data_IF_516817378669
#
_entry.id   IF_516817378669
#
_cell.length_a   1.000
_cell.length_b   1.000
_cell.length_c   1.000
_cell.angle_alpha   90.00
_cell.angle_beta   90.00
_cell.angle_gamma   90.00
#
_symmetry.space_group_name_H-M   'P 1'
#
loop_
_entity.id
_entity.type
_entity.pdbx_description
1 polymer ?
#
# COMPACT_ATOMS: atom_id res chain seq x y z
N UNK A 1 21.16 18.23 -6.35
CA UNK A 1 20.95 19.90 -6.28
C UNK A 1 19.44 19.78 -7.72
N UNK A 2 19.79 19.41 -8.40
CA UNK A 2 18.54 19.84 -9.58
C UNK A 2 16.95 19.10 -9.11
N UNK A 3 16.68 17.88 -8.79
CA UNK A 3 15.85 17.97 -7.91
C UNK A 3 14.79 18.52 -6.96
N UNK A 4 15.55 18.78 -6.08
CA UNK A 4 14.60 20.00 -5.02
C UNK A 4 14.14 20.92 -5.62
N UNK A 5 15.02 21.73 -6.60
CA UNK A 5 14.10 23.21 -7.18
C UNK A 5 13.39 22.69 -8.12
N UNK A 6 13.18 21.42 -8.80
CA UNK A 6 12.32 21.23 -9.96
C UNK A 6 11.29 20.94 -8.83
N UNK A 7 11.06 20.07 -7.81
CA UNK A 7 9.87 19.90 -6.56
C UNK A 7 9.09 21.35 -6.16
N UNK A 8 10.01 22.43 -5.74
CA UNK A 8 9.64 23.84 -5.23
C UNK A 8 8.75 24.46 -6.38
N UNK A 9 9.08 24.41 -7.89
CA UNK A 9 8.26 25.32 -8.82
C UNK A 9 7.21 24.70 -9.11
N UNK A 10 6.92 23.28 -9.02
CA UNK A 10 5.67 22.16 -9.53
C UNK A 10 5.06 22.30 -8.13
N UNK A 11 5.45 22.45 -7.01
CA UNK A 11 4.39 23.02 -6.25
C UNK A 11 4.27 24.91 -6.00
N UNK A 12 5.05 25.54 -6.51
CA UNK A 12 4.33 26.92 -6.81
C UNK A 12 3.79 27.09 -7.65
N UNK A 13 3.57 25.86 -8.82
CA UNK A 13 2.53 26.39 -9.98
C UNK A 13 1.53 25.83 -9.90
N UNK A 14 1.24 24.83 -8.93
CA UNK A 14 -0.01 24.48 -8.33
C UNK A 14 -0.83 25.42 -6.97
N UNK A 15 -0.06 25.72 -6.42
CA UNK A 15 -0.33 26.78 -5.18
C UNK A 15 -0.44 27.95 -6.12
N UNK A 16 -0.33 28.68 -7.16
CA UNK A 16 -0.67 29.83 -7.55
C UNK A 16 -2.09 29.40 -8.67
N UNK A 17 -2.05 28.45 -9.26
CA UNK A 17 -3.21 27.93 -9.84
C UNK A 17 -4.58 27.98 -8.88
N UNK A 18 -3.93 27.33 -7.88
CA UNK A 18 -4.84 26.97 -7.05
C UNK A 18 -5.61 28.53 -5.92
N UNK A 19 -4.78 29.13 -5.78
CA UNK A 19 -4.69 30.86 -5.52
C UNK A 19 -5.39 32.05 -6.16
N UNK A 20 -4.97 31.46 -7.92
CA UNK A 20 -5.84 32.53 -8.70
C UNK A 20 -7.25 31.99 -8.71
N UNK A 21 -7.65 30.55 -8.26
CA UNK A 21 -9.28 30.21 -8.71
C UNK A 21 -9.77 30.52 -7.85
N UNK A 22 -8.85 30.34 -6.34
CA UNK A 22 -9.54 31.00 -5.21
C UNK A 22 -10.17 32.87 -5.19
N UNK A 23 -8.86 33.40 -5.45
CA UNK A 23 -8.84 35.00 -5.41
C UNK A 23 -10.00 35.52 -6.38
N UNK A 24 -10.77 34.66 -7.46
CA UNK A 24 -11.21 35.33 -8.47
C UNK A 24 -12.37 34.79 -8.99
N UNK A 25 -13.49 35.23 -7.90
CA UNK A 25 -15.00 34.81 -8.25
C UNK A 25 -15.59 34.52 -9.85
N UNK A 26 -15.17 35.99 -10.53
CA UNK A 26 -15.47 36.23 -12.15
C UNK A 26 -14.76 36.05 -12.85
N UNK A 27 -13.72 35.17 -12.70
CA UNK A 27 -12.58 34.35 -14.01
C UNK A 27 -13.85 34.21 -15.29
N UNK A 28 -13.28 34.46 -16.10
CA UNK A 28 -13.95 33.79 -17.79
C UNK A 28 -13.76 32.23 -17.43
N UNK A 29 -14.81 31.43 -17.99
CA UNK A 29 -15.10 29.84 -17.40
C UNK A 29 -13.88 29.04 -18.34
N UNK A 30 -13.28 30.39 -19.46
CA UNK A 30 -12.14 28.94 -20.18
C UNK A 30 -11.47 29.07 -19.44
N UNK A 31 -10.84 30.29 -18.43
CA UNK A 31 -9.61 30.81 -17.88
C UNK A 31 -9.71 29.76 -16.80
N UNK A 32 -10.87 29.43 -16.08
CA UNK A 32 -10.72 28.90 -14.87
C UNK A 32 -10.53 27.00 -15.28
N UNK A 33 -11.44 26.62 -16.53
CA UNK A 33 -11.01 25.82 -17.10
C UNK A 33 -9.76 25.32 -17.47
N UNK A 34 -9.03 26.53 -17.58
CA UNK A 34 -7.74 26.07 -18.07
C UNK A 34 -6.66 26.24 -17.12
N UNK A 35 -6.99 26.84 -15.66
CA UNK A 35 -6.19 26.53 -14.10
C UNK A 35 -6.55 25.77 -13.70
N UNK A 36 -8.04 24.89 -13.79
CA UNK A 36 -7.99 23.46 -13.31
C UNK A 36 -7.35 22.43 -13.96
N UNK A 37 -7.24 22.58 -15.12
CA UNK A 37 -6.37 21.71 -15.93
C UNK A 37 -4.61 21.67 -15.36
N UNK A 38 -4.38 22.63 -15.51
CA UNK A 38 -3.18 23.01 -14.94
C UNK A 38 -3.15 22.50 -13.25
N UNK A 39 -3.70 23.31 -12.10
CA UNK A 39 -3.54 22.47 -11.29
C UNK A 39 -3.54 21.19 -10.77
N UNK A 40 -5.01 20.18 -11.86
CA UNK A 40 -4.89 19.34 -11.33
C UNK A 40 -3.53 17.91 -12.13
N UNK A 41 -3.19 18.53 -13.06
CA UNK A 41 -1.85 18.16 -13.90
C UNK A 41 -0.68 18.36 -12.55
N UNK A 42 -0.44 19.84 -12.49
CA UNK A 42 0.68 19.78 -11.37
C UNK A 42 0.18 18.74 -10.04
N UNK A 43 -0.34 18.60 -9.67
CA UNK A 43 -1.16 17.71 -8.25
C UNK A 43 -0.59 16.21 -9.18
N UNK A 44 -1.01 15.96 -10.09
CA UNK A 44 -0.80 14.12 -10.80
C UNK A 44 0.76 14.09 -10.77
N UNK A 45 1.52 15.18 -11.25
CA UNK A 45 2.71 14.73 -11.83
C UNK A 45 4.03 15.02 -10.32
N UNK A 46 3.67 16.02 -9.29
CA UNK A 46 3.79 15.11 -7.81
C UNK A 46 3.94 14.40 -7.61
N UNK A 47 2.99 13.87 -7.26
CA UNK A 47 2.15 12.84 -6.88
C UNK A 47 2.97 11.24 -6.87
N UNK A 48 3.43 11.51 -8.38
CA UNK A 48 4.17 10.42 -9.73
C UNK A 48 5.67 10.91 -9.34
N UNK A 49 6.13 11.93 -9.11
CA UNK A 49 7.21 12.17 -8.72
C UNK A 49 7.65 11.61 -7.36
N UNK A 50 6.81 11.67 -6.31
CA UNK A 50 6.91 11.47 -5.42
C UNK A 50 6.75 9.92 -5.13
N UNK A 51 5.75 9.04 -5.58
CA UNK A 51 6.15 7.48 -6.01
C UNK A 51 6.94 6.92 -6.22
N UNK A 52 7.75 7.59 -7.58
CA UNK A 52 8.56 7.40 -8.50
C UNK A 52 9.97 7.38 -7.56
N UNK A 53 10.26 8.42 -6.22
CA UNK A 53 10.99 8.68 -5.51
C UNK A 53 10.85 7.31 -4.70
N UNK A 54 9.56 6.90 -4.02
CA UNK A 54 9.41 6.23 -3.13
C UNK A 54 9.61 4.61 -3.64
N UNK A 55 9.78 4.40 -5.02
CA UNK A 55 9.96 3.01 -5.48
C UNK A 55 11.98 3.30 -5.94
N UNK A 56 12.43 3.81 -6.24
CA UNK A 56 13.88 3.92 -6.62
C UNK A 56 14.81 4.14 -4.99
N UNK A 57 14.51 4.80 -3.95
CA UNK A 57 14.86 4.76 -2.63
C UNK A 57 14.46 4.27 -1.44
N UNK A 58 14.58 2.86 -1.41
CA UNK A 58 14.44 1.97 -0.50
C UNK A 58 15.27 2.01 0.31
N UNK A 59 15.38 2.43 1.52
CA UNK A 59 16.59 2.16 2.39
C UNK A 59 17.35 0.84 2.24
N UNK A 60 18.91 0.80 3.11
CA UNK A 60 19.08 -0.35 2.86
C UNK A 60 18.47 -1.36 4.27
N UNK A 61 18.42 -2.52 4.26
CA UNK A 61 17.30 -3.25 5.25
C UNK A 61 18.56 -3.00 6.46
N UNK A 62 17.79 -2.88 8.11
CA UNK A 62 18.99 -2.85 8.68
C UNK A 62 17.98 -4.20 9.67
N UNK A 63 18.03 -5.33 9.36
CA UNK A 63 17.83 -6.34 10.25
C UNK A 63 17.77 -6.92 11.79
N UNK A 64 16.79 -7.32 12.26
CA UNK A 64 16.81 -7.41 13.77
C UNK A 64 15.88 -8.58 14.14
N UNK A 65 15.73 -8.89 15.24
CA UNK A 65 14.99 -9.97 15.62
C UNK A 65 13.39 -9.31 16.09
N UNK A 66 12.13 -9.62 15.85
CA UNK A 66 10.90 -9.35 16.35
C UNK A 66 9.99 -10.57 17.12
N UNK A 67 9.50 -10.66 17.40
CA UNK A 67 8.07 -11.22 17.79
C UNK A 67 7.01 -10.68 17.01
N UNK A 68 6.41 -11.47 16.15
CA UNK A 68 5.71 -11.76 14.73
C UNK A 68 4.51 -11.02 15.75
N UNK A 69 3.81 -11.49 16.71
CA UNK A 69 2.35 -11.20 17.51
C UNK A 69 2.31 -9.87 18.13
N UNK A 70 3.13 -9.27 18.78
CA UNK A 70 3.60 -7.82 18.74
C UNK A 70 3.54 -6.81 18.08
N UNK A 71 4.20 -7.18 16.78
CA UNK A 71 4.15 -6.62 15.09
C UNK A 71 2.61 -6.92 14.76
N UNK A 72 2.32 -8.18 14.79
CA UNK A 72 0.49 -7.94 14.11
C UNK A 72 -0.06 -7.10 15.13
N UNK A 73 -0.08 -7.19 16.34
CA UNK A 73 -0.99 -6.13 17.38
C UNK A 73 -1.13 -4.86 16.89
N UNK A 74 0.70 -4.40 17.03
CA UNK A 74 0.77 -2.92 16.97
C UNK A 74 -0.27 -2.24 15.12
N UNK A 75 0.32 -2.91 14.25
CA UNK A 75 -0.12 -3.05 12.97
C UNK A 75 -1.53 -3.33 13.03
N UNK A 76 -1.75 -3.66 13.44
CA UNK A 76 -3.20 -4.04 13.58
C UNK A 76 -4.17 -2.56 14.00
N UNK A 77 -3.61 -2.23 15.54
CA UNK A 77 -3.83 -0.76 16.14
C UNK A 77 -3.42 0.62 14.82
N UNK A 78 -2.63 -0.06 14.43
CA UNK A 78 -2.11 1.50 13.43
C UNK A 78 -3.31 1.30 12.21
N UNK A 79 -3.63 0.18 11.91
CA UNK A 79 -5.04 0.02 10.46
C UNK A 79 -6.11 0.51 10.92
N UNK A 80 -6.33 0.33 12.43
CA UNK A 80 -7.79 0.44 12.57
C UNK A 80 -7.55 2.28 12.75
N UNK A 81 -6.85 2.77 13.20
CA UNK A 81 -6.64 4.24 13.85
C UNK A 81 -6.66 5.14 12.80
N UNK A 82 -6.61 4.43 11.38
CA UNK A 82 -6.27 5.29 9.78
C UNK A 82 -7.47 5.11 9.42
N UNK A 83 -8.37 3.72 10.19
CA UNK A 83 -9.62 3.20 9.36
C UNK A 83 -10.84 3.96 9.11
N UNK A 84 -10.67 4.36 8.00
CA UNK A 84 -12.42 4.73 7.83
C UNK A 84 -13.83 3.38 7.20
N UNK A 85 -13.50 2.73 7.52
CA UNK A 85 -14.07 1.47 7.64
C UNK A 85 -14.61 0.65 8.38
N UNK A 86 -15.65 0.86 9.28
CA UNK A 86 -16.36 0.32 10.79
C UNK A 86 -16.61 -0.95 10.21
N UNK A 87 -17.17 -1.43 9.32
CA UNK A 87 -17.81 -2.68 8.85
C UNK A 87 -16.67 -3.90 8.86
N UNK A 88 -15.26 -3.29 8.76
CA UNK A 88 -14.32 -4.49 9.08
C UNK A 88 -13.25 -4.89 10.06
N UNK A 89 -13.60 -6.25 10.52
CA UNK A 89 -13.03 -6.85 11.31
C UNK A 89 -11.87 -7.50 10.72
N UNK A 90 -10.62 -7.08 11.78
CA UNK A 90 -9.31 -7.77 11.44
C UNK A 90 -9.16 -9.14 12.40
N UNK A 91 -9.09 -10.04 11.99
CA UNK A 91 -8.65 -10.60 13.05
C UNK A 91 -6.77 -11.61 12.50
N UNK A 92 -5.98 -11.76 14.48
CA UNK A 92 -4.93 -11.96 14.48
C UNK A 92 -4.99 -13.39 14.57
N UNK A 93 -3.93 -14.01 14.10
CA UNK A 93 -3.72 -15.69 14.49
C UNK A 93 -2.69 -16.18 14.26
N UNK A 94 -1.37 -16.02 15.34
CA UNK A 94 -0.13 -16.16 15.32
C UNK A 94 0.44 -17.57 16.18
N UNK A 95 0.81 -18.56 15.35
CA UNK A 95 1.25 -19.92 15.88
C UNK A 95 2.87 -20.36 15.09
N UNK A 96 3.62 -20.81 16.51
CA UNK A 96 3.43 -20.58 18.09
C UNK A 96 3.52 -18.87 18.52
N UNK A 97 3.09 -18.63 19.61
CA UNK A 97 2.83 -17.67 19.67
C UNK A 97 4.15 -16.56 20.10
N UNK A 98 5.50 -17.38 20.30
CA UNK A 98 6.84 -17.20 20.52
C UNK A 98 7.04 -16.71 18.75
N UNK A 99 6.83 -16.92 17.58
CA UNK A 99 6.78 -16.91 16.24
C UNK A 99 8.08 -15.00 16.34
N UNK A 100 9.35 -15.63 15.74
CA UNK A 100 10.01 -14.64 15.44
C UNK A 100 10.61 -14.53 14.39
N UNK A 101 10.74 -13.70 13.30
CA UNK A 101 11.11 -13.09 12.45
C UNK A 101 13.03 -11.94 12.31
N UNK A 102 13.45 -12.64 11.32
CA UNK A 102 14.89 -11.86 11.24
C UNK A 102 14.71 -10.71 10.37
N UNK A 103 14.35 -9.47 10.61
CA UNK A 103 13.57 -8.34 9.09
C UNK A 103 14.11 -7.41 9.66
N UNK A 104 14.27 -6.10 8.58
CA UNK A 104 13.66 -4.90 8.95
C UNK A 104 12.45 -4.83 9.72
N UNK A 105 12.28 -4.77 10.63
CA UNK A 105 10.96 -4.25 11.54
C UNK A 105 10.33 -3.31 10.61
N UNK A 106 10.85 -1.68 10.28
CA UNK A 106 10.21 -1.03 9.54
C UNK A 106 9.80 -0.92 8.00
N UNK A 107 10.84 -1.49 7.33
CA UNK A 107 10.34 -2.05 5.98
C UNK A 107 8.85 -2.70 5.98
N UNK A 108 9.02 -3.93 6.66
CA UNK A 108 8.19 -5.06 7.35
C UNK A 108 6.45 -4.69 7.31
N UNK A 109 6.55 -3.50 8.34
CA UNK A 109 6.07 -2.92 8.45
C UNK A 109 5.24 -1.82 7.75
N UNK A 110 6.09 -1.54 6.55
CA UNK A 110 5.55 -0.66 5.48
C UNK A 110 4.97 -1.83 4.24
N UNK A 111 5.68 -2.75 4.20
CA UNK A 111 4.91 -4.03 3.57
C UNK A 111 3.09 -4.05 3.84
N UNK A 112 3.37 -4.81 5.20
CA UNK A 112 2.13 -4.93 5.67
C UNK A 112 0.78 -4.80 5.51
N UNK A 113 1.37 -2.93 6.13
CA UNK A 113 0.38 -2.00 5.89
C UNK A 113 -0.32 -1.60 4.42
N UNK A 114 0.70 -1.77 3.62
CA UNK A 114 0.37 -1.67 2.03
C UNK A 114 -0.94 -2.50 1.61
N UNK A 115 -0.11 -4.06 2.24
CA UNK A 115 -1.47 -5.33 1.90
C UNK A 115 -2.85 -4.56 2.83
N UNK A 116 -2.64 -4.29 4.38
CA UNK A 116 -3.81 -4.05 4.80
C UNK A 116 -4.83 -3.18 4.16
N UNK A 117 -4.14 -2.13 3.94
CA UNK A 117 -4.30 -0.74 3.04
C UNK A 117 -5.48 -1.78 1.68
N UNK A 118 -4.72 -2.43 1.23
CA UNK A 118 -4.87 -2.98 -0.12
C UNK A 118 -6.63 -4.06 0.31
N UNK A 119 -6.06 -4.57 1.29
CA UNK A 119 -7.53 -5.74 1.66
C UNK A 119 -8.96 -4.24 2.29
N UNK A 120 -8.70 -3.81 3.04
CA UNK A 120 -9.27 -2.57 3.61
C UNK A 120 -10.19 -1.98 2.14
N UNK A 121 -9.80 -1.53 0.93
CA UNK A 121 -10.21 -0.85 -0.29
C UNK A 121 -10.57 -1.69 -0.91
N UNK A 122 -10.44 -3.20 -1.13
CA UNK A 122 -11.70 -3.99 -1.88
C UNK A 122 -12.28 -4.87 -1.47
N UNK A 123 -12.09 -4.57 0.14
CA UNK A 123 -14.06 -4.81 0.86
C UNK A 123 -14.52 -3.76 0.40
N UNK A 124 -14.21 -2.60 0.89
CA UNK A 124 -14.83 -1.50 0.87
C UNK A 124 -15.57 -0.92 1.49
N UNK A 125 -16.77 -0.16 1.98
CA UNK A 125 -18.28 0.60 2.78
C UNK A 125 -19.21 -0.68 2.49
N UNK A 126 -19.06 -1.01 1.36
CA UNK A 126 -20.94 -1.98 1.03
C UNK A 126 -20.90 -3.14 2.02
N UNK A 127 -19.32 -3.67 1.84
CA UNK A 127 -19.76 -5.36 2.25
C UNK A 127 -20.03 -5.10 4.16
N UNK A 128 -20.85 -5.39 4.20
CA UNK A 128 -21.34 -6.00 5.61
C UNK A 128 -20.46 -6.07 6.81
N UNK A 129 -19.53 -7.69 6.69
CA UNK A 129 -19.05 -8.73 6.85
C UNK A 129 -17.42 -8.48 6.36
N UNK A 130 -16.87 -7.29 6.14
CA UNK A 130 -15.59 -7.74 5.97
C UNK A 130 -14.56 -8.11 6.63
N UNK A 131 -13.61 -9.06 6.31
CA UNK A 131 -12.66 -9.76 7.33
C UNK A 131 -11.34 -9.66 6.78
N UNK A 132 -10.64 -9.41 7.72
CA UNK A 132 -9.35 -9.22 7.15
C UNK A 132 -8.56 -10.40 8.02
N UNK A 133 -7.96 -11.27 7.79
CA UNK A 133 -7.27 -12.53 8.39
C UNK A 133 -5.37 -12.30 8.61
N UNK A 134 -4.76 -11.53 9.63
CA UNK A 134 -3.18 -11.73 9.68
C UNK A 134 -3.33 -13.33 10.47
N UNK A 135 -1.98 -14.50 9.65
CA UNK A 135 -2.05 -15.36 9.98
C UNK A 135 -0.63 -15.76 9.90
N UNK A 136 0.06 -16.08 11.08
CA UNK A 136 1.77 -15.96 10.71
C UNK A 136 2.11 -17.66 11.35
N UNK A 137 2.87 -18.33 10.93
CA UNK A 137 3.43 -19.83 11.44
C UNK A 137 4.87 -19.90 10.45
N UNK A 138 5.23 -21.36 10.84
CA UNK A 138 6.84 -21.41 10.58
C UNK A 138 6.19 -22.70 9.39
N UNK A 139 6.28 -22.99 7.85
CA UNK A 139 6.15 -23.79 7.14
C UNK A 139 6.79 -25.23 7.67
N UNK A 140 6.76 -26.36 6.96
CA UNK A 140 7.36 -27.30 7.14
C UNK A 140 9.41 -27.33 6.79
N UNK A 141 9.61 -26.45 5.97
CA UNK A 141 10.61 -25.77 5.88
C UNK A 141 11.36 -25.22 6.61
N UNK A 142 11.05 -24.68 7.72
CA UNK A 142 11.44 -23.84 9.05
C UNK A 142 11.23 -22.35 8.51
N UNK A 143 10.82 -22.15 7.15
CA UNK A 143 10.70 -20.70 6.94
C UNK A 143 9.35 -19.95 7.34
N UNK A 144 9.34 -18.90 8.05
CA UNK A 144 8.28 -17.90 8.40
C UNK A 144 7.64 -17.71 7.59
N UNK A 145 6.24 -17.69 6.99
CA UNK A 145 5.28 -17.21 6.57
C UNK A 145 3.93 -16.85 7.04
N UNK A 146 4.12 -15.10 6.74
CA UNK A 146 3.04 -14.32 7.38
C UNK A 146 1.95 -14.13 5.48
N UNK A 147 0.72 -14.28 5.95
CA UNK A 147 -0.33 -13.98 5.07
C UNK A 147 -1.42 -12.85 5.91
N UNK A 148 -1.81 -12.47 4.74
CA UNK A 148 -2.49 -11.68 4.63
C UNK A 148 -4.06 -11.69 3.83
N UNK A 149 -5.13 -11.74 4.55
CA UNK A 149 -6.54 -12.22 3.74
C UNK A 149 -7.49 -11.58 4.14
N UNK A 150 -7.83 -11.52 2.96
CA UNK A 150 -9.54 -10.85 2.93
C UNK A 150 -10.45 -11.49 1.89
N UNK A 151 -11.87 -11.23 2.58
CA UNK A 151 -13.19 -12.08 1.74
C UNK A 151 -13.34 -10.71 0.84
N UNK A 152 -13.02 -9.70 -0.09
CA UNK A 152 -13.44 -8.80 -0.61
C UNK A 152 -13.23 -9.48 -2.17
N UNK A 153 -13.54 -8.71 -2.99
CA UNK A 153 -13.82 -9.31 -4.43
C UNK A 153 -12.56 -9.63 -4.50
N UNK A 154 -12.13 -10.67 -5.48
CA UNK A 154 -10.91 -11.71 -6.03
C UNK A 154 -10.38 -10.54 -6.51
N UNK A 155 -8.81 -10.57 -7.18
CA UNK A 155 -8.27 -10.29 -8.07
C UNK A 155 -8.32 -11.19 -9.64
N UNK A 156 -9.05 -10.96 -10.61
CA UNK A 156 -9.00 -11.37 -11.55
C UNK A 156 -8.06 -11.91 -12.15
N UNK A 157 -7.48 -13.21 -12.62
CA UNK A 157 -6.35 -13.79 -13.03
C UNK A 157 -5.43 -12.94 -14.26
N UNK A 158 -6.37 -12.22 -15.29
CA UNK A 158 -5.81 -11.32 -16.22
C UNK A 158 -4.96 -10.02 -15.32
N UNK A 159 -5.30 -9.99 -13.94
CA UNK A 159 -4.77 -8.52 -13.56
C UNK A 159 -3.86 -9.47 -12.59
N UNK A 160 -3.80 -10.23 -11.77
CA UNK A 160 -2.83 -11.02 -11.18
C UNK A 160 -1.26 -11.07 -11.57
N UNK A 161 -1.40 -11.37 -12.69
CA UNK A 161 -0.03 -11.17 -13.39
C UNK A 161 0.82 -9.57 -13.36
N UNK A 162 0.02 -9.02 -13.29
CA UNK A 162 0.47 -7.69 -13.57
C UNK A 162 0.47 -6.49 -12.01
N UNK A 163 -0.22 -7.18 -11.00
CA UNK A 163 -0.19 -6.57 -9.65
C UNK A 163 1.01 -5.75 -9.08
N UNK A 164 1.98 -6.75 -9.20
CA UNK A 164 3.72 -6.51 -8.97
C UNK A 164 4.11 -5.32 -9.99
N UNK A 165 3.83 -5.21 -11.05
CA UNK A 165 4.09 -4.36 -12.48
C UNK A 165 4.34 -3.05 -11.72
N UNK A 166 5.31 -2.43 -11.55
CA UNK A 166 5.18 -0.81 -11.11
C UNK A 166 4.32 -0.14 -12.01
N UNK A 167 3.53 1.10 -11.45
CA UNK A 167 2.61 2.18 -11.64
C UNK A 167 1.25 0.82 -12.42
N UNK A 168 1.20 -0.06 -12.42
CA UNK A 168 -0.22 -0.58 -12.63
C UNK A 168 -0.83 -0.76 -11.76
N UNK A 169 -2.31 -0.44 -11.54
CA UNK A 169 -3.48 -0.05 -10.93
C UNK A 169 -4.72 -0.25 -11.50
N UNK A 170 -5.56 -0.94 -10.88
CA UNK A 170 -6.69 -1.02 -11.64
C UNK A 170 -7.82 0.25 -10.68
N UNK A 171 -7.40 1.00 -9.47
CA UNK A 171 -7.93 1.74 -8.64
C UNK A 171 -8.19 3.17 -9.04
N UNK A 172 -9.16 3.69 -8.95
CA UNK A 172 -9.26 5.10 -9.02
C UNK A 172 -8.15 6.13 -7.83
N UNK A 173 -6.95 7.05 -8.98
CA UNK A 173 -6.16 7.75 -7.68
C UNK A 173 -5.11 6.70 -7.24
N UNK A 174 -4.99 5.70 -7.72
CA UNK A 174 -4.40 4.74 -7.23
C UNK A 174 -2.61 4.78 -7.78
N UNK A 175 -1.43 4.52 -7.00
CA UNK A 175 -0.21 5.07 -7.72
C UNK A 175 0.44 4.15 -8.20
N UNK A 176 0.08 2.83 -8.06
CA UNK A 176 0.23 1.37 -8.76
C UNK A 176 1.75 0.92 -8.36
N UNK A 177 2.25 1.81 -7.26
CA UNK A 177 3.59 1.08 -6.54
C UNK A 177 3.52 0.55 -5.05
N UNK A 178 2.49 0.49 -4.88
CA UNK A 178 2.11 -0.36 -2.83
C UNK A 178 2.77 -1.78 -3.37
N UNK A 179 2.74 -2.89 -4.23
CA UNK A 179 2.95 -3.93 -4.40
C UNK A 179 4.36 -4.23 -5.20
N UNK A 180 4.33 -3.24 -6.06
CA UNK A 180 5.92 -3.46 -6.55
C UNK A 180 7.13 -3.03 -5.38
N UNK A 181 6.79 -1.83 -4.38
CA UNK A 181 7.62 -1.53 -3.26
C UNK A 181 7.83 -3.08 -2.91
N UNK A 182 6.32 -3.28 -1.78
CA UNK A 182 6.39 -4.63 -1.19
C UNK A 182 7.47 -5.46 -1.96
N UNK A 183 7.27 -6.09 -3.14
CA UNK A 183 7.95 -7.02 -3.53
C UNK A 183 9.30 -6.73 -3.56
N UNK A 184 10.19 -5.36 -3.73
CA UNK A 184 10.96 -5.11 -3.79
C UNK A 184 11.78 -5.02 -2.01
N UNK A 185 11.39 -5.13 -1.32
CA UNK A 185 11.59 -5.15 0.37
C UNK A 185 12.05 -6.47 0.43
N UNK A 186 10.52 -7.24 0.17
CA UNK A 186 10.81 -8.85 0.56
C UNK A 186 12.14 -9.25 -0.11
N UNK A 187 12.17 -8.50 -1.47
CA UNK A 187 13.43 -9.43 -2.10
C UNK A 187 14.85 -9.24 -1.43
N UNK A 188 14.70 -7.86 -0.81
CA UNK A 188 15.71 -6.94 0.10
C UNK A 188 16.13 -7.78 1.45
N UNK A 189 14.84 -8.16 1.75
CA UNK A 189 15.13 -9.09 3.17
C UNK A 189 15.10 -10.45 2.98
N UNK A 190 15.59 -11.02 1.84
CA UNK A 190 16.19 -12.52 1.19
C UNK A 190 14.70 -13.11 1.31
N UNK A 191 13.50 -12.72 1.34
CA UNK A 191 12.14 -13.21 1.53
C UNK A 191 11.68 -13.17 -0.03
N UNK A 192 9.92 -13.64 -0.13
CA UNK A 192 9.82 -13.41 -1.19
C UNK A 192 7.79 -13.14 -1.13
N UNK A 193 7.25 -12.30 -1.80
CA UNK A 193 5.75 -12.15 -1.78
C UNK A 193 4.84 -13.01 -2.37
N UNK A 194 4.01 -13.51 -2.71
CA UNK A 194 3.03 -14.24 -3.66
C UNK A 194 1.37 -13.87 -3.16
N UNK A 195 0.64 -13.80 -4.57
CA UNK A 195 -0.40 -13.79 -3.86
C UNK A 195 -1.09 -15.44 -4.69
N UNK A 196 -2.37 -15.72 -3.62
CA UNK A 196 -3.37 -16.79 -3.51
C UNK A 196 -4.61 -16.32 -3.76
N UNK A 197 -4.92 -16.65 -4.76
CA UNK A 197 -6.64 -16.16 -4.78
C UNK A 197 -7.22 -17.63 -4.97
N UNK A 198 -8.59 -17.37 -3.66
CA UNK A 198 -9.27 -18.66 -3.70
C UNK A 198 -10.79 -18.42 -4.46
N UNK A 199 -11.02 -18.43 -5.21
CA UNK A 199 -12.43 -18.26 -5.85
C UNK A 199 -13.73 -18.71 -5.11
N UNK A 200 -13.60 -20.30 -5.08
CA UNK A 200 -14.62 -20.49 -4.17
C UNK A 200 -15.15 -19.91 -2.52
N UNK A 201 -14.04 -19.56 -1.90
CA UNK A 201 -13.96 -19.42 -0.68
C UNK A 201 -14.20 -17.57 -1.02
N UNK A 202 -14.08 -16.96 -2.05
CA UNK A 202 -14.09 -15.51 -2.28
C UNK A 202 -12.73 -14.52 -1.46
N UNK A 203 -11.65 -15.48 -1.83
CA UNK A 203 -10.50 -14.87 -0.62
C UNK A 203 -9.64 -14.61 -1.24
N UNK A 204 -8.65 -13.61 -0.98
CA UNK A 204 -7.22 -12.87 -2.06
C UNK A 204 -6.48 -13.21 -0.48
N UNK A 205 -5.07 -13.79 -0.56
CA UNK A 205 -4.30 -13.56 -0.06
C UNK A 205 -2.79 -13.67 -0.26
N UNK A 206 -2.65 -12.82 0.38
CA UNK A 206 -1.03 -12.27 -0.15
C UNK A 206 -0.21 -13.11 0.88
N UNK A 207 1.06 -13.97 0.58
CA UNK A 207 1.88 -14.46 1.45
C UNK A 207 3.28 -13.85 0.90
N UNK A 208 4.05 -13.66 2.70
CA UNK A 208 4.63 -13.12 2.22
C UNK A 208 5.97 -14.33 3.09
N UNK A 209 7.18 -14.91 2.33
CA UNK A 209 7.80 -16.12 3.24
C UNK A 209 9.06 -15.38 3.33
N UNK A 210 10.09 -15.53 4.27
CA UNK A 210 10.91 -15.24 5.30
C UNK A 210 11.42 -16.93 5.22
N UNK A 211 13.05 -16.82 4.76
CA UNK A 211 13.88 -18.21 5.22
C UNK A 211 14.71 -18.50 6.48
#
# INVERSE_FOLDING_TARGET
YSSAASDVYKRQITSLSDTLLSLHQNVDEEIRGGLEVISSTGKSLIAFVESYRKFTHIPTPQPSLFYVNKFAERLTRLARHHNNYPNITIRIDVEPEDLIVYADENLITQVVLNLLKNAMQAIGHEQENGLILFKAYCDPNEAVILEVTNNGPIIPPEEAEHIFVPFFTTKEGGSGIGLSISRQIMRLSGGSIALRSNPAQRQTTFVLTFP
#
